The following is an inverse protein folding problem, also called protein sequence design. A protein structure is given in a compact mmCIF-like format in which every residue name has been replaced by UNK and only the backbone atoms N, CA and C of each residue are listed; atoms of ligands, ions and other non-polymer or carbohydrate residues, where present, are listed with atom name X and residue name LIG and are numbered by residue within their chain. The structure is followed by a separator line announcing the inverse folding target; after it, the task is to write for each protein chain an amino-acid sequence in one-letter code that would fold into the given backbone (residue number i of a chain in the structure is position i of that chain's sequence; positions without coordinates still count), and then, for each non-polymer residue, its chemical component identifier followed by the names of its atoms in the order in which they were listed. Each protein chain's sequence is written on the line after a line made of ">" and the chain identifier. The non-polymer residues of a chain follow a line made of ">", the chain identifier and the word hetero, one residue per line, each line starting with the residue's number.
data_IF_888194363846
#
_entry.id   IF_888194363846
#
_cell.length_a   1.000
_cell.length_b   1.000
_cell.length_c   1.000
_cell.angle_alpha   90.00
_cell.angle_beta   90.00
_cell.angle_gamma   90.00
#
_symmetry.space_group_name_H-M   'P 1'
#
loop_
_entity.id
_entity.type
_entity.pdbx_description
1 polymer ?
#
# COMPACT_ATOMS: atom_id res chain seq x y z
N UNK A 1 -19.17 9.16 -35.17
CA UNK A 1 -17.82 7.56 -35.70
C UNK A 1 -17.50 6.90 -34.68
N UNK A 2 -17.86 5.85 -35.53
CA UNK A 2 -17.70 4.44 -35.44
C UNK A 2 -17.44 3.31 -34.00
N UNK A 3 -18.60 3.33 -32.76
CA UNK A 3 -18.62 2.07 -33.00
C UNK A 3 -18.63 0.72 -33.43
N UNK A 4 -17.91 1.13 -34.70
CA UNK A 4 -17.28 -0.25 -35.72
C UNK A 4 -16.23 -1.24 -35.27
N UNK A 5 -16.52 -1.99 -34.23
CA UNK A 5 -15.64 -3.63 -34.52
C UNK A 5 -16.01 -4.58 -33.75
N UNK A 6 -16.59 -5.31 -33.86
CA UNK A 6 -17.56 -6.34 -33.30
C UNK A 6 -19.08 -6.81 -32.68
N UNK A 7 -19.75 -7.21 -33.48
CA UNK A 7 -20.90 -7.62 -33.14
C UNK A 7 -21.44 -8.18 -31.70
N UNK A 8 -22.11 -7.51 -30.90
CA UNK A 8 -22.71 -8.04 -29.68
C UNK A 8 -22.02 -9.42 -29.12
N UNK A 9 -21.40 -9.24 -28.05
CA UNK A 9 -20.97 -10.14 -27.23
C UNK A 9 -21.24 -9.48 -26.14
N UNK A 10 -21.41 -9.66 -25.04
CA UNK A 10 -21.92 -8.99 -23.57
C UNK A 10 -20.40 -8.47 -23.21
N UNK A 11 -20.32 -7.15 -23.57
CA UNK A 11 -18.97 -6.56 -23.62
C UNK A 11 -18.72 -5.99 -21.94
N UNK A 12 -18.05 -6.97 -21.05
CA UNK A 12 -17.27 -7.11 -19.67
C UNK A 12 -16.58 -6.18 -19.98
N UNK A 13 -16.72 -4.58 -19.32
CA UNK A 13 -15.87 -3.67 -19.09
C UNK A 13 -14.90 -4.32 -17.85
N UNK A 14 -13.78 -3.85 -17.95
CA UNK A 14 -12.48 -4.22 -16.68
C UNK A 14 -11.72 -2.73 -16.60
N UNK A 15 -11.64 -2.16 -15.25
CA UNK A 15 -10.37 -1.75 -14.58
C UNK A 15 -9.41 -2.33 -13.89
N UNK A 16 -8.17 -2.51 -14.43
CA UNK A 16 -7.06 -2.54 -13.39
C UNK A 16 -6.20 -1.16 -13.41
N UNK A 17 -5.85 -0.92 -12.01
CA UNK A 17 -4.97 -0.27 -12.14
C UNK A 17 -4.15 0.34 -10.36
N UNK A 18 -2.79 0.24 -10.58
CA UNK A 18 -2.27 0.85 -9.26
C UNK A 18 -1.56 1.84 -8.88
N UNK A 19 -1.46 2.46 -7.88
CA UNK A 19 -1.02 3.61 -7.32
C UNK A 19 -1.86 4.58 -7.56
N UNK A 20 -1.45 5.74 -8.32
CA UNK A 20 -2.24 6.60 -8.86
C UNK A 20 -3.77 6.13 -9.88
N UNK A 21 -3.23 4.79 -10.53
CA UNK A 21 -3.90 3.85 -11.41
C UNK A 21 -5.36 3.32 -10.23
N UNK A 22 -4.88 2.85 -8.82
CA UNK A 22 -5.83 2.34 -7.75
C UNK A 22 -6.67 3.81 -6.90
N UNK A 23 -6.19 4.95 -7.31
CA UNK A 23 -7.11 6.16 -6.99
C UNK A 23 -8.33 6.19 -7.97
N UNK A 24 -7.62 6.10 -9.18
CA UNK A 24 -8.58 6.44 -10.25
C UNK A 24 -9.74 5.28 -9.98
N UNK A 25 -9.54 4.25 -9.78
CA UNK A 25 -10.53 2.65 -10.12
C UNK A 25 -11.29 2.97 -8.65
N UNK A 26 -10.62 3.03 -7.74
CA UNK A 26 -11.80 3.61 -7.15
C UNK A 26 -12.54 5.13 -7.19
N UNK A 27 -11.96 5.90 -7.94
CA UNK A 27 -12.67 7.09 -8.04
C UNK A 27 -13.98 6.37 -9.22
N UNK A 28 -13.63 5.89 -10.33
CA UNK A 28 -14.64 5.10 -11.02
C UNK A 28 -15.45 4.41 -10.52
N UNK A 29 -15.31 3.63 -9.29
CA UNK A 29 -16.53 3.02 -8.59
C UNK A 29 -16.94 4.29 -7.81
N UNK A 30 -16.92 5.18 -7.56
CA UNK A 30 -17.76 6.12 -6.66
C UNK A 30 -18.39 6.73 -7.47
N UNK A 31 -17.54 7.30 -8.58
CA UNK A 31 -18.17 8.87 -8.66
C UNK A 31 -18.80 8.01 -10.85
N UNK A 32 -18.63 6.73 -11.26
CA UNK A 32 -18.89 6.34 -12.62
C UNK A 32 -19.09 4.92 -12.38
N UNK A 33 -20.02 4.82 -11.66
CA UNK A 33 -19.97 3.32 -11.09
C UNK A 33 -20.51 2.34 -12.66
N UNK A 34 -21.07 3.05 -13.75
CA UNK A 34 -21.40 2.48 -14.76
C UNK A 34 -20.31 2.16 -16.10
N UNK A 35 -19.31 2.58 -15.67
CA UNK A 35 -18.06 2.51 -16.89
C UNK A 35 -17.51 1.10 -17.02
N UNK A 36 -17.37 0.56 -15.55
CA UNK A 36 -16.54 -0.91 -15.56
C UNK A 36 -17.62 -1.79 -14.49
N UNK A 37 -17.72 -2.81 -14.95
CA UNK A 37 -18.38 -3.98 -14.64
C UNK A 37 -17.50 -4.62 -12.97
N UNK A 38 -16.03 -4.81 -13.66
CA UNK A 38 -14.97 -5.11 -12.67
C UNK A 38 -13.73 -4.43 -12.40
N UNK A 39 -13.63 -3.89 -11.02
CA UNK A 39 -12.11 -3.05 -11.38
C UNK A 39 -11.04 -4.06 -10.06
N UNK A 40 -10.20 -3.69 -10.79
CA UNK A 40 -8.23 -4.53 -10.07
C UNK A 40 -7.79 -2.82 -9.69
N UNK A 41 -8.36 -2.72 -8.04
CA UNK A 41 -7.24 -1.38 -7.47
C UNK A 41 -5.94 -1.31 -6.54
N UNK A 42 -5.44 -1.20 -7.00
CA UNK A 42 -3.75 -1.89 -6.45
C UNK A 42 -3.22 -0.13 -5.51
N UNK A 43 -2.78 -0.59 -4.28
CA UNK A 43 -1.85 0.53 -3.61
C UNK A 43 -2.25 1.60 -3.99
N UNK A 44 -3.21 2.11 -3.56
CA UNK A 44 -4.46 3.15 -4.23
C UNK A 44 -3.81 4.77 -2.97
N UNK A 45 -3.35 5.63 -3.94
CA UNK A 45 -3.59 6.56 -3.26
C UNK A 45 -4.72 7.85 -3.10
N UNK A 46 -5.50 7.01 -2.46
CA UNK A 46 -7.03 6.96 -3.02
C UNK A 46 -7.68 8.44 -1.96
N UNK A 47 -6.73 8.93 -1.04
CA UNK A 47 -6.51 9.77 0.25
C UNK A 47 -5.51 10.88 -0.28
N UNK A 48 -5.42 11.38 -1.66
CA UNK A 48 -4.54 11.99 -2.29
C UNK A 48 -3.83 12.97 -1.39
N UNK A 49 -4.69 14.05 -0.62
CA UNK A 49 -4.58 15.31 -0.17
C UNK A 49 -3.63 14.80 1.35
N UNK A 50 -4.39 14.13 1.88
CA UNK A 50 -3.49 12.93 3.33
C UNK A 50 -1.95 12.49 2.98
N UNK A 51 -1.90 11.68 1.20
CA UNK A 51 -1.40 11.16 0.95
C UNK A 51 0.00 12.04 0.20
N UNK A 52 -0.16 13.30 0.26
CA UNK A 52 0.70 13.68 -0.26
C UNK A 52 1.67 14.77 0.88
N UNK A 53 0.72 15.17 1.62
CA UNK A 53 1.21 15.18 3.02
C UNK A 53 2.06 14.23 3.68
N UNK A 54 1.25 12.64 3.77
CA UNK A 54 2.29 11.86 4.40
C UNK A 54 3.86 12.03 3.92
N UNK A 55 4.31 11.80 2.71
CA UNK A 55 5.75 11.80 2.00
C UNK A 55 6.14 13.12 2.62
N UNK A 56 5.23 14.62 2.62
CA UNK A 56 6.21 15.91 3.57
C UNK A 56 6.57 15.47 4.65
N UNK A 57 5.60 14.82 5.72
CA UNK A 57 5.56 14.50 6.79
C UNK A 57 7.46 13.78 7.19
N UNK A 58 7.33 12.19 6.49
CA UNK A 58 8.29 11.30 6.42
C UNK A 58 9.78 12.24 5.91
N UNK A 59 9.58 13.54 5.16
CA UNK A 59 10.68 14.04 4.86
C UNK A 59 10.84 15.27 5.75
N UNK A 60 10.19 15.50 6.31
CA UNK A 60 9.89 16.95 7.73
C UNK A 60 10.99 16.02 8.76
N UNK A 61 10.47 14.77 9.14
CA UNK A 61 10.90 13.98 9.99
C UNK A 61 12.43 13.28 10.32
N UNK A 62 12.91 13.87 8.63
CA UNK A 62 14.17 12.51 8.69
C UNK A 62 14.89 14.47 8.16
N UNK A 63 14.41 15.11 7.86
CA UNK A 63 15.48 16.38 7.33
C UNK A 63 16.67 17.30 8.06
N UNK A 64 16.81 16.71 9.57
CA UNK A 64 17.94 17.57 10.02
C UNK A 64 19.46 16.07 10.04
N UNK A 65 20.92 16.32 10.03
CA UNK A 65 21.66 15.90 9.93
C UNK A 65 21.55 14.39 10.88
N UNK A 66 20.48 14.79 12.27
CA UNK A 66 20.73 13.69 13.11
C UNK A 66 19.53 12.80 13.23
N UNK A 67 18.90 13.16 12.13
CA UNK A 67 17.47 12.41 12.00
C UNK A 67 17.41 11.87 10.86
N UNK A 68 18.36 11.89 10.18
CA UNK A 68 18.39 11.55 8.80
C UNK A 68 18.52 10.08 8.74
N UNK A 69 18.48 9.25 7.59
CA UNK A 69 18.85 7.65 7.72
C UNK A 69 19.27 7.52 6.66
N UNK A 70 20.58 6.75 6.61
CA UNK A 70 21.08 6.28 5.52
C UNK A 70 20.89 5.38 5.30
N UNK A 71 21.09 4.50 3.89
CA UNK A 71 21.06 3.31 3.54
C UNK A 71 21.47 1.99 4.60
N UNK A 72 23.02 2.54 5.17
CA UNK A 72 22.92 1.31 6.17
C UNK A 72 22.02 1.16 7.75
N UNK A 73 22.03 2.48 8.30
CA UNK A 73 20.70 2.72 8.97
C UNK A 73 19.44 1.78 8.87
N UNK A 74 18.79 2.10 7.30
CA UNK A 74 17.67 1.28 6.52
C UNK A 74 17.71 0.24 6.77
N UNK A 75 18.77 -0.26 6.41
CA UNK A 75 19.18 -1.97 6.48
C UNK A 75 19.53 -2.35 8.22
N UNK A 76 19.72 -1.41 9.25
CA UNK A 76 19.99 -2.22 10.51
C UNK A 76 18.25 -2.43 11.27
N UNK A 77 17.36 -1.20 11.03
CA UNK A 77 16.32 -1.22 11.15
C UNK A 77 15.64 -2.37 10.42
N UNK A 78 15.57 -2.49 9.25
CA UNK A 78 14.76 -3.40 8.38
C UNK A 78 15.54 -4.86 8.92
N UNK A 79 16.79 -5.16 9.40
CA UNK A 79 16.86 -6.68 10.13
C UNK A 79 16.32 -6.93 11.61
N UNK A 80 16.26 -5.60 12.59
CA UNK A 80 15.88 -5.94 13.63
C UNK A 80 14.10 -5.95 13.78
N UNK A 81 13.56 -5.11 12.82
CA UNK A 81 12.14 -5.72 12.15
C UNK A 81 11.92 -6.69 12.04
N UNK A 82 12.82 -7.41 11.04
CA UNK A 82 12.68 -9.23 10.63
C UNK A 82 13.18 -9.91 11.76
N UNK A 83 14.06 -9.69 13.03
CA UNK A 83 14.36 -10.35 14.14
C UNK A 83 13.03 -10.43 15.07
N UNK A 84 12.48 -9.19 15.12
CA UNK A 84 11.15 -8.97 15.99
C UNK A 84 9.88 -9.81 15.28
N UNK A 85 9.57 -9.66 14.03
CA UNK A 85 8.42 -9.86 13.48
C UNK A 85 8.26 -11.11 12.59
N UNK A 86 9.11 -11.40 11.26
CA UNK A 86 9.11 -12.52 10.43
C UNK A 86 8.62 -13.85 11.36
N UNK A 87 8.59 -14.11 12.06
CA UNK A 87 8.41 -15.70 13.11
C UNK A 87 6.95 -15.72 13.39
N UNK A 88 6.18 -14.64 13.31
CA UNK A 88 5.01 -14.42 14.01
C UNK A 88 3.99 -14.47 13.31
N UNK A 89 3.79 -15.27 12.00
CA UNK A 89 3.18 -16.17 11.49
C UNK A 89 3.45 -17.71 11.10
N UNK A 90 4.14 -18.11 12.22
CA UNK A 90 4.81 -19.54 12.06
C UNK A 90 5.59 -19.59 11.13
N UNK A 91 6.57 -18.51 9.97
CA UNK A 91 7.38 -18.89 9.15
C UNK A 91 8.53 -18.35 9.47
N UNK A 92 9.97 -18.54 9.28
CA UNK A 92 10.92 -17.97 9.41
C UNK A 92 11.82 -17.56 8.29
N UNK A 93 10.62 -16.90 7.09
CA UNK A 93 11.21 -17.06 5.39
C UNK A 93 11.18 -15.46 4.91
N UNK A 94 11.69 -14.75 5.89
CA UNK A 94 11.77 -13.33 5.89
C UNK A 94 10.53 -12.38 5.08
N UNK A 95 9.63 -13.01 5.37
CA UNK A 95 8.28 -11.96 5.23
C UNK A 95 7.43 -12.14 6.37
N UNK A 96 7.12 -10.45 6.77
CA UNK A 96 6.36 -10.31 7.43
C UNK A 96 4.75 -10.45 6.79
N UNK A 97 4.35 -11.91 7.25
CA UNK A 97 2.95 -12.12 6.43
C UNK A 97 1.69 -11.49 7.38
N UNK A 98 1.74 -11.09 8.45
CA UNK A 98 0.76 -10.09 9.21
C UNK A 98 1.49 -8.89 9.49
N UNK A 99 1.85 -7.63 9.07
CA UNK A 99 2.32 -6.26 9.50
C UNK A 99 1.43 -5.80 10.90
N UNK A 100 0.04 -6.20 10.99
CA UNK A 100 -0.66 -5.38 12.07
C UNK A 100 -0.31 -6.12 13.36
N UNK A 101 0.58 -7.17 13.29
CA UNK A 101 1.10 -7.65 14.44
C UNK A 101 2.39 -7.16 15.02
N UNK A 102 3.12 -6.71 14.07
CA UNK A 102 4.81 -6.37 13.72
C UNK A 102 4.67 -4.76 15.29
N UNK A 103 4.83 -5.51 16.14
CA UNK A 103 5.20 -4.48 17.37
C UNK A 103 6.73 -3.93 17.35
N UNK A 104 7.56 -3.64 16.36
CA UNK A 104 8.63 -3.27 17.01
C UNK A 104 8.81 -1.58 17.36
N UNK A 105 9.76 -1.79 18.05
CA UNK A 105 10.12 -0.80 19.13
C UNK A 105 11.58 -0.49 18.74
N UNK A 106 11.48 1.15 17.69
CA UNK A 106 13.00 1.18 17.31
C UNK A 106 14.17 2.13 18.90
N UNK A 107 13.69 2.07 19.39
CA UNK A 107 14.79 2.09 20.59
C UNK A 107 15.52 1.40 21.30
N UNK A 108 14.96 0.18 20.70
CA UNK A 108 16.02 -0.68 20.91
C UNK A 108 17.17 -1.40 20.65
N UNK A 109 17.21 -0.13 19.38
CA UNK A 109 18.52 -0.25 18.17
C UNK A 109 18.88 1.59 18.77
N UNK A 110 18.90 2.52 19.87
CA UNK A 110 19.57 3.61 20.36
C UNK A 110 20.82 3.40 20.76
N UNK A 111 21.64 4.99 19.97
CA UNK A 111 22.94 4.56 20.64
C UNK A 111 22.90 4.88 22.17
N UNK A 112 23.92 4.20 22.69
CA UNK A 112 24.45 3.99 24.25
C UNK A 112 25.62 5.13 24.19
N UNK A 113 26.17 5.52 22.91
CA UNK A 113 27.01 6.51 22.89
C UNK A 113 27.15 7.50 21.72
N UNK A 114 28.10 7.59 21.06
CA UNK A 114 28.01 8.70 19.52
C UNK A 114 27.91 7.82 18.67
N UNK A 115 27.48 8.21 17.66
CA UNK A 115 26.77 7.84 16.37
C UNK A 115 27.57 6.75 15.39
N UNK A 116 26.92 5.51 15.19
CA UNK A 116 27.48 4.50 14.31
C UNK A 116 26.52 3.59 13.98
N UNK A 117 27.52 2.97 12.82
CA UNK A 117 26.63 1.93 12.00
C UNK A 117 25.93 0.87 12.50
N UNK A 118 25.70 0.68 13.74
CA UNK A 118 25.08 -0.40 14.70
C UNK A 118 24.13 -0.22 15.72
N UNK A 119 23.50 1.84 15.27
CA UNK A 119 22.20 1.98 16.40
C UNK A 119 21.86 2.98 15.76
N UNK A 120 20.72 3.61 16.11
CA UNK A 120 20.12 5.01 15.95
C UNK A 120 20.74 6.13 17.11
N UNK A 121 20.48 7.18 16.47
CA UNK A 121 20.41 8.21 17.60
C UNK A 121 19.34 8.59 17.77
N UNK A 122 19.11 9.46 19.09
CA UNK A 122 17.94 9.15 19.26
C UNK A 122 17.12 10.31 18.58
N UNK A 123 17.16 11.07 17.55
CA UNK A 123 16.62 12.03 16.79
C UNK A 123 16.50 10.81 15.56
N UNK A 124 17.19 9.93 15.38
CA UNK A 124 16.48 8.38 13.93
C UNK A 124 15.54 8.06 14.52
N UNK A 125 15.55 8.07 15.92
CA UNK A 125 14.12 6.56 16.62
C UNK A 125 13.65 7.57 16.60
N UNK A 126 13.14 8.85 16.95
CA UNK A 126 12.20 9.76 17.13
C UNK A 126 11.24 10.20 16.16
N UNK A 127 12.50 9.92 14.69
CA UNK A 127 11.94 9.78 12.92
C UNK A 127 11.46 8.50 12.96
N UNK A 128 11.92 7.68 12.99
CA UNK A 128 11.51 6.10 12.53
C UNK A 128 9.90 5.96 13.38
N UNK A 129 9.87 6.44 14.67
CA UNK A 129 9.04 6.29 15.39
C UNK A 129 7.58 7.01 14.83
N UNK A 130 7.85 8.21 14.23
CA UNK A 130 6.86 9.37 13.43
C UNK A 130 6.34 8.93 12.28
N UNK A 131 7.16 7.87 11.47
CA UNK A 131 7.10 7.37 10.11
C UNK A 131 6.10 6.05 10.07
N UNK A 132 6.31 5.48 11.42
CA UNK A 132 5.39 4.38 11.42
C UNK A 132 4.28 4.70 12.50
N UNK A 133 4.50 5.47 13.18
CA UNK A 133 3.24 6.08 13.79
C UNK A 133 2.49 7.13 12.44
N UNK A 134 3.08 7.82 11.59
CA UNK A 134 1.86 8.43 10.44
C UNK A 134 2.01 9.86 11.21
N UNK A 135 0.70 10.20 10.17
CA UNK A 135 0.58 12.23 10.39
C UNK A 135 0.30 12.30 11.91
N UNK A 136 0.23 12.73 12.71
CA UNK A 136 -0.86 13.56 14.03
C UNK A 136 -0.62 15.14 13.83
N UNK A 137 -1.80 15.35 14.39
CA UNK A 137 -1.75 16.96 14.10
C UNK A 137 -1.06 17.63 14.89
N UNK A 138 -0.08 18.21 14.98
CA UNK A 138 0.93 19.29 16.57
C UNK A 138 0.04 19.55 17.54
N UNK A 139 -0.88 20.16 17.10
CA UNK A 139 -1.89 20.87 18.17
C UNK A 139 -2.89 20.32 18.91
N UNK A 140 -3.76 19.56 17.94
CA UNK A 140 -4.65 18.41 18.62
C UNK A 140 -4.41 17.24 19.31
N UNK A 141 -3.29 16.69 18.16
CA UNK A 141 -3.18 15.62 18.47
C UNK A 141 -3.97 14.08 17.61
N UNK A 142 -4.83 14.80 16.87
CA UNK A 142 -5.58 13.20 16.25
C UNK A 142 -5.06 13.34 15.16
N UNK A 143 -4.86 12.21 14.92
CA UNK A 143 -4.49 10.83 13.65
C UNK A 143 -4.91 11.29 12.29
N UNK A 144 -4.18 12.13 11.48
CA UNK A 144 -4.44 12.84 10.64
C UNK A 144 -4.30 11.49 9.07
N UNK A 145 -3.48 10.84 9.76
CA UNK A 145 -2.84 9.75 8.42
C UNK A 145 -2.43 8.38 8.42
N UNK A 146 -2.81 7.41 8.19
CA UNK A 146 -1.68 6.20 8.84
C UNK A 146 -0.19 6.29 9.01
N UNK A 147 0.60 5.74 9.23
CA UNK A 147 1.91 5.53 9.05
C UNK A 147 2.37 4.45 7.99
N UNK A 148 3.52 4.11 7.72
CA UNK A 148 3.74 2.86 7.50
C UNK A 148 3.97 1.67 7.83
N UNK A 149 3.71 0.25 7.67
CA UNK A 149 4.03 -0.87 8.25
C UNK A 149 5.59 -0.91 7.99
N UNK A 150 6.11 -1.47 9.11
CA UNK A 150 7.56 -2.27 9.54
C UNK A 150 7.51 -3.33 8.68
N UNK A 151 8.45 -3.39 7.82
CA UNK A 151 9.00 -4.45 6.59
C UNK A 151 9.40 -4.00 5.41
N UNK A 152 9.15 -2.23 5.48
CA UNK A 152 9.37 -2.37 4.09
C UNK A 152 10.55 -1.06 3.62
N UNK A 153 11.18 -1.03 4.74
CA UNK A 153 12.72 -0.02 5.04
C UNK A 153 13.41 -0.09 4.03
N UNK A 154 13.93 -1.08 3.55
CA UNK A 154 14.76 -1.16 2.59
C UNK A 154 14.63 -0.41 1.16
N UNK A 155 12.67 -0.39 1.15
CA UNK A 155 12.37 0.97 0.11
C UNK A 155 12.32 2.02 0.33
N UNK A 156 12.68 2.84 1.54
CA UNK A 156 12.43 3.64 2.21
C UNK A 156 13.45 4.97 1.09
N UNK A 157 14.27 4.56 0.82
CA UNK A 157 15.74 5.24 0.59
C UNK A 157 15.14 5.47 -0.83
N UNK A 158 14.60 4.49 -1.53
CA UNK A 158 14.80 4.14 -3.28
C UNK A 158 13.18 4.73 -4.05
N UNK A 159 12.07 4.98 -3.45
CA UNK A 159 10.82 4.88 -3.85
C UNK A 159 10.39 6.52 -3.94
N UNK A 160 10.54 6.85 -5.04
CA UNK A 160 10.35 8.13 -5.65
C UNK A 160 9.85 9.41 -5.03
N UNK A 161 9.08 9.12 -4.51
CA UNK A 161 8.08 10.40 -3.41
C UNK A 161 8.84 9.83 -1.93
N UNK A 162 9.18 9.34 -1.77
CA UNK A 162 9.92 9.17 -0.13
C UNK A 162 11.20 9.90 0.63
N UNK A 163 11.32 11.01 1.01
CA UNK A 163 12.39 12.14 1.15
C UNK A 163 12.84 11.44 2.80
N UNK A 164 13.24 10.14 2.82
CA UNK A 164 13.72 9.80 4.15
C UNK A 164 15.66 10.28 4.27
N UNK A 165 15.83 9.91 2.72
CA UNK A 165 17.09 10.53 2.92
C UNK A 165 17.72 11.66 2.39
N UNK A 166 17.84 12.62 3.21
CA UNK A 166 18.08 14.14 3.14
C UNK A 166 18.38 14.12 1.28
N UNK A 167 17.38 14.38 0.97
CA UNK A 167 17.87 15.13 -0.91
C UNK A 167 17.97 16.65 -0.52
N UNK A 168 19.38 16.78 -0.86
CA UNK A 168 19.09 18.97 -0.68
C UNK A 168 19.20 19.17 -1.78
N UNK A 169 18.13 18.62 -2.74
CA UNK A 169 17.81 18.95 -4.03
C UNK A 169 16.20 18.29 -3.84
N UNK A 170 14.84 19.34 -3.63
CA UNK A 170 13.73 18.25 -3.73
C UNK A 170 12.71 18.67 -4.91
N UNK A 171 13.68 19.27 -5.84
CA UNK A 171 12.87 19.58 -7.12
C UNK A 171 12.61 17.39 -7.97
N UNK A 172 10.95 17.81 -8.29
CA UNK A 172 10.55 16.71 -9.13
C UNK A 172 10.18 15.47 -8.08
N UNK A 173 10.32 16.15 -6.28
CA UNK A 173 9.50 15.17 -5.68
C UNK A 173 8.33 15.67 -5.57
N UNK A 174 7.53 14.76 -5.98
CA UNK A 174 5.96 14.98 -6.52
C UNK A 174 5.20 15.12 -5.35
N UNK A 175 5.23 15.03 -3.74
CA UNK A 175 4.74 15.95 -3.04
C UNK A 175 5.45 17.31 -2.82
N UNK A 176 6.26 17.45 -2.94
CA UNK A 176 7.21 18.94 -2.55
C UNK A 176 6.26 19.92 -3.93
N UNK A 177 6.26 19.42 -5.38
CA UNK A 177 5.80 19.47 -6.23
C UNK A 177 4.49 19.85 -6.45
N UNK A 178 3.56 19.21 -6.16
CA UNK A 178 1.92 19.12 -5.52
C UNK A 178 1.59 20.45 -4.72
N UNK A 179 2.35 20.62 -3.66
CA UNK A 179 2.13 21.51 -2.90
C UNK A 179 2.48 22.84 -3.28
N UNK A 180 4.13 23.07 -3.98
CA UNK A 180 4.32 24.39 -4.56
C UNK A 180 3.96 24.71 -5.23
N UNK A 181 3.31 24.15 -6.58
CA UNK A 181 2.55 24.21 -7.32
C UNK A 181 1.23 24.48 -7.24
N UNK A 182 0.79 24.00 -6.24
CA UNK A 182 -1.05 24.23 -6.17
C UNK A 182 -1.03 24.72 -5.29
N UNK A 183 -0.89 24.36 -4.22
CA UNK A 183 -1.30 25.35 -3.08
C UNK A 183 -0.34 26.51 -2.66
N UNK A 184 0.55 26.96 -2.81
CA UNK A 184 1.64 28.00 -2.50
C UNK A 184 1.26 28.59 -3.60
N UNK A 185 1.39 27.88 -4.75
CA UNK A 185 1.64 28.73 -6.20
C UNK A 185 3.33 29.54 -6.22
N UNK A 186 4.19 28.73 -5.45
CA UNK A 186 5.48 29.18 -5.51
C UNK A 186 6.77 27.83 -5.81
N UNK A 187 6.86 28.10 -6.58
CA UNK A 187 8.43 26.85 -7.13
C UNK A 187 8.84 26.67 -5.87
N UNK A 188 9.54 27.99 -5.66
CA UNK A 188 10.60 27.83 -4.77
C UNK A 188 10.05 27.44 -3.14
N UNK A 189 9.02 27.17 -3.10
CA UNK A 189 7.93 26.53 -2.11
C UNK A 189 9.35 26.05 -1.61
N UNK A 190 9.22 25.10 0.08
CA UNK A 190 9.78 23.93 0.88
C UNK A 190 9.47 23.61 1.82
N UNK A 191 9.21 21.93 1.36
CA UNK A 191 8.15 20.86 2.35
C UNK A 191 8.64 21.50 3.71
N UNK A 192 10.23 21.94 4.09
CA UNK A 192 10.54 21.64 5.60
C UNK A 192 9.14 22.79 6.29
N UNK A 193 8.88 23.78 5.38
CA UNK A 193 7.76 24.71 6.29
C UNK A 193 6.37 24.44 5.96
N UNK A 194 6.08 23.02 5.53
CA UNK A 194 4.65 22.51 5.72
C UNK A 194 3.88 23.15 7.37
N UNK A 195 2.80 23.51 7.31
CA UNK A 195 1.49 23.19 8.44
C UNK A 195 1.06 22.03 8.55
N UNK A 196 1.16 21.08 9.26
CA UNK A 196 0.22 20.29 9.20
C UNK A 196 -1.23 20.25 10.17
N UNK A 197 -1.17 21.25 10.74
CA UNK A 197 -2.56 21.66 11.08
C UNK A 197 -3.54 22.62 9.72
N UNK A 198 -2.23 23.68 9.36
CA UNK A 198 -3.06 24.42 8.88
C UNK A 198 -3.15 24.44 7.14
N UNK A 199 -2.23 24.05 6.37
CA UNK A 199 -1.50 23.78 5.11
C UNK A 199 -2.40 22.02 4.98
N UNK A 200 -2.32 21.38 5.52
CA UNK A 200 -2.90 20.31 4.78
C UNK A 200 -4.42 20.48 4.90
N UNK A 201 -5.46 21.06 6.48
CA UNK A 201 -6.86 21.38 5.90
C UNK A 201 -6.94 22.29 4.79
N UNK A 202 -6.39 23.34 4.60
CA UNK A 202 -6.04 24.35 3.40
C UNK A 202 -6.25 23.03 2.22
N UNK A 203 -5.33 21.93 2.29
CA UNK A 203 -5.16 21.24 0.52
C UNK A 203 -6.96 20.56 0.98
N UNK A 204 -7.21 20.17 1.85
CA UNK A 204 -8.31 19.23 2.02
C UNK A 204 -9.40 20.03 1.37
N UNK A 205 -9.69 21.32 2.01
CA UNK A 205 -10.94 22.11 1.65
C UNK A 205 -10.39 22.39 0.17
N UNK A 206 -9.63 22.40 -0.59
CA UNK A 206 -9.18 22.73 -1.98
C UNK A 206 -9.13 21.92 -2.73
N UNK A 207 -8.72 21.07 -2.75
CA UNK A 207 -8.42 19.63 -3.16
C UNK A 207 -9.17 18.28 -3.09
N UNK A 208 -10.25 18.51 -1.94
CA UNK A 208 -10.10 17.22 -1.26
C UNK A 208 -11.60 16.41 -2.13
N UNK A 209 -12.29 17.33 -2.83
CA UNK A 209 -13.44 16.94 -3.81
C UNK A 209 -13.06 16.80 -4.84
N UNK A 210 -11.96 17.25 -5.53
CA UNK A 210 -11.69 16.99 -6.79
C UNK A 210 -10.59 15.58 -7.00
N UNK A 211 -9.36 15.02 -5.67
CA UNK A 211 -8.60 14.32 -5.67
C UNK A 211 -8.83 13.05 -5.01
N UNK A 212 -9.82 13.14 -4.04
CA UNK A 212 -9.79 12.33 -3.09
C UNK A 212 -11.03 11.17 -3.73
N UNK A 213 -10.66 10.09 -3.23
CA UNK A 213 -11.32 9.42 -3.90
C UNK A 213 -11.49 8.01 -2.17
N UNK A 214 -12.62 8.90 -1.78
CA UNK A 214 -12.60 8.32 -0.77
C UNK A 214 -14.39 8.12 0.29
N UNK A 215 -15.23 8.41 -1.06
CA UNK A 215 -16.45 8.23 -0.79
C UNK A 215 -16.76 6.93 -0.46
N UNK A 216 -17.37 6.45 0.82
CA UNK A 216 -17.47 5.17 1.01
C UNK A 216 -19.28 4.73 1.26
N UNK A 217 -19.86 5.64 0.01
CA UNK A 217 -20.85 5.30 -0.72
C UNK A 217 -20.75 4.64 -1.76
N UNK A 218 -20.99 3.39 -2.01
CA UNK A 218 -20.98 2.32 -3.39
C UNK A 218 -22.13 1.66 -3.64
N UNK A 219 -23.23 2.54 -3.10
CA UNK A 219 -24.52 1.95 -3.17
C UNK A 219 -24.83 1.62 -4.75
N UNK A 220 -24.63 2.38 -6.01
CA UNK A 220 -25.01 2.38 -6.96
C UNK A 220 -23.84 1.36 -7.71
N UNK A 221 -22.67 1.39 -7.25
CA UNK A 221 -21.79 0.14 -7.80
C UNK A 221 -22.45 -1.23 -7.52
N UNK A 222 -22.87 -1.14 -6.45
CA UNK A 222 -23.05 -2.53 -6.12
C UNK A 222 -24.91 -2.87 -6.66
N UNK A 223 -25.40 -1.63 -6.97
CA UNK A 223 -26.53 -1.83 -7.58
C UNK A 223 -26.57 -2.23 -8.59
N UNK A 224 -25.40 -2.00 -9.58
CA UNK A 224 -25.69 -2.25 -10.84
C UNK A 224 -24.67 -3.75 -11.09
N UNK A 225 -24.43 -4.38 -10.16
CA UNK A 225 -23.76 -6.05 -9.70
C UNK A 225 -22.20 -6.07 -10.03
N UNK A 226 -21.33 -4.60 -9.82
CA UNK A 226 -20.17 -4.75 -10.13
C UNK A 226 -19.07 -5.28 -9.27
N UNK A 227 -18.00 -5.28 -9.42
CA UNK A 227 -17.09 -6.29 -8.21
C UNK A 227 -16.05 -5.10 -8.28
N UNK A 228 -15.44 -4.98 -6.88
CA UNK A 228 -13.93 -4.70 -6.91
C UNK A 228 -13.07 -5.72 -6.14
N UNK A 229 -12.10 -5.86 -6.62
CA UNK A 229 -10.74 -6.48 -5.71
C UNK A 229 -9.62 -5.30 -5.42
N UNK A 230 -9.33 -5.14 -4.42
CA UNK A 230 -8.75 -4.23 -3.94
C UNK A 230 -7.54 -4.99 -3.42
N UNK A 231 -6.16 -4.65 -3.69
CA UNK A 231 -4.77 -4.91 -3.21
C UNK A 231 -3.56 -4.01 -2.50
N UNK A 232 -3.58 -4.16 -1.71
CA UNK A 232 -1.69 -3.15 -0.92
C UNK A 232 -0.85 -4.38 -0.68
N UNK A 233 0.43 -3.63 -1.30
CA UNK A 233 1.28 -4.47 -0.70
C UNK A 233 1.54 -3.92 0.78
N UNK A 234 1.93 -5.00 1.66
CA UNK A 234 1.96 -4.21 3.37
C UNK A 234 3.65 -3.84 3.52
N UNK A 235 4.43 -4.13 2.81
CA UNK A 235 5.90 -3.47 3.14
C UNK A 235 5.89 -2.10 2.16
N UNK A 236 4.49 -1.64 0.95
CA UNK A 236 4.64 -0.49 0.59
C UNK A 236 5.60 0.85 1.18
N UNK A 237 6.95 1.38 0.50
CA UNK A 237 6.95 2.12 1.10
C UNK A 237 6.53 3.87 1.13
N UNK A 238 5.44 3.64 -0.11
CA UNK A 238 5.40 5.43 -0.60
C UNK A 238 3.38 5.40 0.64
N UNK A 239 2.94 4.43 0.26
CA UNK A 239 1.63 4.36 0.57
C UNK A 239 0.94 3.55 1.58
N UNK A 240 0.73 3.89 2.90
CA UNK A 240 0.69 2.95 3.67
C UNK A 240 -0.82 2.57 3.50
N UNK A 241 -0.36 0.74 3.88
CA UNK A 241 -1.33 -0.19 3.45
C UNK A 241 -3.26 -0.04 4.49
N UNK A 242 -2.75 0.60 5.48
CA UNK A 242 -3.27 0.78 6.61
C UNK A 242 -4.54 1.94 5.65
N UNK A 243 -4.00 2.49 5.07
CA UNK A 243 -5.00 3.65 4.63
C UNK A 243 -6.04 3.64 3.42
N UNK A 244 -5.58 2.01 2.93
CA UNK A 244 -6.40 1.06 1.72
C UNK A 244 -7.75 0.48 2.71
N UNK A 245 -7.06 -0.25 3.94
CA UNK A 245 -7.86 -0.91 5.14
C UNK A 245 -9.45 0.24 5.93
N UNK A 246 -8.28 1.21 5.91
CA UNK A 246 -9.31 1.81 6.50
C UNK A 246 -10.40 3.01 5.69
N UNK A 247 -10.21 2.75 4.37
CA UNK A 247 -11.38 3.18 3.40
C UNK A 247 -12.30 1.70 3.29
N UNK A 248 -11.53 0.37 3.22
CA UNK A 248 -12.51 -0.44 3.03
C UNK A 248 -13.32 -1.00 4.29
N UNK A 249 -13.19 -0.57 5.49
CA UNK A 249 -13.84 -0.42 7.07
C UNK A 249 -14.95 0.57 7.14
N UNK A 250 -14.39 1.66 5.97
CA UNK A 250 -15.38 2.63 6.14
C UNK A 250 -16.76 2.57 5.06
N UNK A 251 -16.51 2.28 3.78
CA UNK A 251 -17.21 1.34 3.17
C UNK A 251 -18.66 -0.14 4.00
N UNK A 252 -17.48 -0.72 4.67
CA UNK A 252 -18.40 -1.93 5.61
C UNK A 252 -18.93 -0.86 6.45
N UNK A 253 -18.74 -0.19 6.91
CA UNK A 253 -19.83 0.60 8.20
C UNK A 253 -20.96 1.50 7.26
N UNK A 254 -20.59 1.99 6.62
CA UNK A 254 -22.01 2.40 5.38
C UNK A 254 -22.32 1.31 4.77
N UNK A 255 -21.81 0.23 4.23
CA UNK A 255 -23.16 -1.25 3.97
C UNK A 255 -22.01 -2.38 4.10
N UNK A 256 -22.85 -3.10 5.61
CA UNK A 256 -22.30 -4.21 5.91
C UNK A 256 -22.38 -5.18 5.15
N UNK A 257 -22.99 -5.78 3.74
CA UNK A 257 -22.91 -5.77 2.92
C UNK A 257 -21.48 -6.12 1.64
N UNK A 258 -20.66 -4.90 2.25
CA UNK A 258 -19.38 -4.77 1.15
C UNK A 258 -18.98 -5.74 0.75
N UNK A 259 -18.67 -6.94 1.84
CA UNK A 259 -17.66 -7.92 1.62
C UNK A 259 -18.70 -9.08 -0.21
N UNK A 260 -19.91 -8.67 -0.80
CA UNK A 260 -20.38 -8.99 -1.56
C UNK A 260 -19.84 -9.23 -2.90
N UNK A 261 -19.31 -7.72 -2.86
CA UNK A 261 -18.76 -6.66 -4.12
C UNK A 261 -17.49 -6.25 -4.15
N UNK A 262 -16.75 -5.92 -2.71
CA UNK A 262 -15.72 -5.78 -2.28
C UNK A 262 -14.89 -6.43 -1.65
N UNK A 263 -14.07 -6.96 -2.55
CA UNK A 263 -12.39 -7.80 -1.50
C UNK A 263 -11.54 -6.84 -1.55
N UNK A 264 -10.88 -7.36 -0.16
CA UNK A 264 -9.42 -6.78 -0.34
C UNK A 264 -8.44 -7.60 0.16
N UNK A 265 -7.00 -7.87 -0.35
CA UNK A 265 -5.72 -8.21 -0.27
C UNK A 265 -4.75 -8.21 0.23
N UNK A 266 -4.46 -7.82 1.10
CA UNK A 266 -3.11 -7.82 1.83
C UNK A 266 -2.14 -8.16 1.19
N UNK A 267 -1.08 -7.85 0.90
CA UNK A 267 0.18 -8.63 0.06
C UNK A 267 1.59 -8.29 0.77
N UNK A 268 1.59 -9.59 1.69
CA UNK A 268 3.04 -9.64 2.24
C UNK A 268 4.27 -9.27 1.42
N UNK A 269 5.19 -8.28 1.97
CA UNK A 269 6.46 -8.30 1.55
C UNK A 269 5.90 -7.45 0.03
N UNK A 270 5.40 -7.21 -0.52
CA UNK A 270 5.18 -6.58 -1.73
C UNK A 270 5.41 -4.95 -1.59
N UNK A 271 6.28 -4.60 -2.50
CA UNK A 271 6.51 -3.30 -2.12
C UNK A 271 5.38 -2.40 -3.26
N UNK A 272 5.25 -0.91 -3.20
CA UNK A 272 4.56 0.03 -4.52
C UNK A 272 4.37 -0.56 -5.88
N UNK A 273 3.29 -1.42 -5.69
CA UNK A 273 2.81 -2.44 -7.07
C UNK A 273 3.38 -3.81 -7.50
N UNK A 274 5.27 -3.44 -7.18
CA UNK A 274 5.24 -4.83 -7.27
C UNK A 274 6.77 -4.58 -7.06
N UNK A 275 7.89 -5.71 -6.90
CA UNK A 275 8.89 -5.41 -6.17
C UNK A 275 8.73 -5.84 -4.65
N UNK A 276 10.15 -5.95 -3.99
CA UNK A 276 9.78 -6.22 -2.50
C UNK A 276 9.84 -7.96 -2.12
N UNK A 277 9.61 -8.74 -0.83
CA UNK A 277 10.69 -10.00 -0.59
C UNK A 277 9.56 -10.66 -0.75
N UNK A 278 8.14 -10.16 -0.88
CA UNK A 278 7.19 -11.07 -1.11
C UNK A 278 6.81 -11.87 -2.41
N UNK A 279 5.14 -12.55 -2.54
CA UNK A 279 4.57 -12.75 -3.82
C UNK A 279 3.69 -11.79 -4.22
N UNK A 280 4.36 -11.45 -5.27
CA UNK A 280 4.17 -10.07 -5.98
C UNK A 280 3.94 -10.30 -7.73
N UNK A 281 3.70 -11.59 -7.59
CA UNK A 281 3.30 -12.04 -9.22
C UNK A 281 1.93 -12.56 -9.22
N UNK A 282 0.52 -12.07 -9.31
CA UNK A 282 -0.77 -12.60 -8.72
C UNK A 282 -2.06 -11.68 -9.89
N UNK A 283 -1.33 -10.83 -11.31
CA UNK A 283 -2.28 -10.55 -11.75
C UNK A 283 -2.48 -9.34 -11.60
N UNK A 284 -1.73 -8.07 -10.69
CA UNK A 284 -2.23 -7.41 -10.33
C UNK A 284 -1.35 -6.04 -11.07
N UNK A 285 0.06 -5.51 -10.85
CA UNK A 285 0.34 -5.08 -11.66
C UNK A 285 1.71 -6.08 -12.17
N UNK A 286 2.07 -7.24 -11.72
CA UNK A 286 3.25 -8.27 -12.27
C UNK A 286 2.36 -9.32 -12.39
N UNK A 287 1.88 -9.64 -13.83
CA UNK A 287 1.58 -10.91 -14.49
C UNK A 287 1.50 -12.27 -13.82
N UNK A 288 0.56 -12.45 -13.53
CA UNK A 288 0.93 -14.51 -12.49
C UNK A 288 1.59 -15.24 -13.73
N UNK A 289 2.17 -16.17 -13.50
CA UNK A 289 2.87 -17.59 -14.20
C UNK A 289 1.57 -18.12 -14.67
N UNK A 290 0.33 -18.20 -14.07
CA UNK A 290 -0.77 -18.60 -14.91
C UNK A 290 -2.14 -18.12 -14.65
N UNK A 291 -2.47 -17.88 -16.08
CA UNK A 291 -3.71 -17.17 -16.33
C UNK A 291 -5.16 -17.58 -16.00
N UNK A 292 -5.35 -18.14 -14.65
CA UNK A 292 -6.40 -18.47 -14.20
C UNK A 292 -7.28 -17.21 -12.66
N UNK A 293 -8.61 -17.52 -12.81
CA UNK A 293 -9.02 -16.68 -11.26
C UNK A 293 -8.43 -17.53 -10.16
N UNK A 294 -7.66 -18.22 -9.79
CA UNK A 294 -6.90 -18.70 -8.61
C UNK A 294 -5.99 -17.62 -8.47
N UNK A 295 -5.17 -17.70 -9.62
CA UNK A 295 -3.77 -16.61 -9.51
C UNK A 295 -3.91 -15.46 -9.84
N UNK A 296 -4.57 -15.21 -10.76
CA UNK A 296 -4.85 -13.95 -11.77
C UNK A 296 -5.84 -13.04 -11.23
N UNK A 297 -5.70 -11.74 -10.48
CA UNK A 297 -6.57 -10.67 -9.98
C UNK A 297 -7.53 -10.56 -11.18
N UNK A 298 -7.15 -10.06 -12.00
CA UNK A 298 -7.82 -9.38 -13.24
C UNK A 298 -8.97 -10.66 -14.13
N UNK A 299 -8.52 -11.81 -13.92
CA UNK A 299 -8.84 -12.89 -14.30
C UNK A 299 -9.90 -13.27 -13.09
N UNK A 300 -10.00 -13.48 -11.53
CA UNK A 300 -10.39 -13.74 -10.99
C UNK A 300 -11.86 -12.27 -10.53
N UNK A 301 -11.56 -10.82 -10.89
CA UNK A 301 -12.75 -10.12 -11.20
C UNK A 301 -13.80 -10.28 -12.23
N UNK A 302 -12.98 -11.22 -13.02
CA UNK A 302 -13.68 -11.49 -14.59
C UNK A 302 -15.02 -12.52 -13.61
N UNK A 303 -14.58 -13.82 -13.42
CA UNK A 303 -15.16 -14.38 -12.78
C UNK A 303 -16.10 -14.73 -11.58
N UNK A 304 -15.47 -13.24 -10.95
CA UNK A 304 -16.43 -13.00 -10.08
C UNK A 304 -18.17 -12.40 -10.56
N UNK A 305 -17.83 -11.41 -11.57
CA UNK A 305 -18.89 -10.67 -12.71
C UNK A 305 -19.71 -11.73 -13.17
N UNK A 306 -19.18 -12.52 -13.71
CA UNK A 306 -19.69 -13.48 -14.75
C UNK A 306 -20.46 -14.67 -14.15
N UNK A 307 -19.90 -14.96 -13.60
CA UNK A 307 -20.18 -16.57 -12.57
C UNK A 307 -20.96 -16.46 -11.30
N UNK A 308 -20.44 -14.82 -10.83
CA UNK A 308 -20.94 -14.67 -9.26
C UNK A 308 -19.87 -15.56 -8.13
N UNK A 309 -18.89 -15.80 -8.29
CA UNK A 309 -17.87 -16.56 -7.41
C UNK A 309 -16.60 -15.41 -7.10
N UNK A 310 -17.13 -15.31 -5.71
CA UNK A 310 -15.93 -14.13 -5.30
C UNK A 310 -14.75 -15.09 -5.02
N UNK A 311 -13.49 -14.39 -5.06
CA UNK A 311 -12.65 -14.39 -4.73
C UNK A 311 -12.16 -14.66 -3.08
N UNK A 312 -11.69 -15.67 -2.73
CA UNK A 312 -11.57 -15.79 -1.19
C UNK A 312 -9.65 -15.89 -0.97
N UNK A 313 -9.24 -16.28 -1.75
CA UNK A 313 -7.44 -16.25 -2.17
C UNK A 313 -7.33 -15.95 -3.47
N UNK A 314 -6.07 -15.46 -3.62
CA UNK A 314 -4.89 -15.47 -5.28
C UNK A 314 -3.91 -16.02 -4.70
N UNK A 315 -3.64 -17.11 -5.18
CA UNK A 315 -1.75 -17.76 -5.37
C UNK A 315 -0.78 -16.68 -6.10
N UNK A 316 -0.56 -16.51 -5.01
CA UNK A 316 0.47 -15.33 -5.20
C UNK A 316 2.07 -15.65 -5.81
N UNK A 317 2.77 -15.48 -6.85
CA UNK A 317 3.96 -15.97 -6.52
C UNK A 317 5.24 -15.35 -6.34
N UNK A 318 6.63 -15.72 -6.14
CA UNK A 318 7.85 -15.17 -5.90
C UNK A 318 8.80 -15.43 -7.31
N UNK A 319 8.77 -14.74 -8.12
CA UNK A 319 9.98 -15.58 -8.40
C UNK A 319 11.40 -15.01 -8.49
N UNK A 320 12.32 -15.94 -8.83
CA UNK A 320 13.49 -15.93 -8.32
C UNK A 320 14.43 -14.32 -8.91
N UNK A 321 14.61 -13.55 -8.25
CA UNK A 321 15.77 -12.10 -8.48
C UNK A 321 14.35 -11.01 -8.65
N UNK A 322 13.04 -11.67 -8.71
CA UNK A 322 11.89 -11.24 -8.74
C UNK A 322 11.96 -10.95 -10.26
N UNK A 323 12.14 -11.56 -11.13
CA UNK A 323 12.38 -11.78 -12.87
C UNK A 323 11.08 -12.54 -13.54
N UNK A 324 9.68 -11.89 -13.85
CA UNK A 324 8.59 -12.05 -14.38
C UNK A 324 9.01 -13.40 -15.22
N UNK A 325 8.35 -13.96 -15.36
CA UNK A 325 8.10 -15.58 -16.12
C UNK A 325 9.14 -16.42 -15.86
N UNK A 326 9.94 -16.08 -14.84
CA UNK A 326 11.27 -16.84 -14.13
C UNK A 326 11.09 -17.77 -13.39
N UNK A 327 12.24 -18.67 -13.17
CA UNK A 327 11.59 -19.67 -11.75
C UNK A 327 11.06 -19.28 -10.91
N UNK A 328 10.08 -19.99 -10.41
CA UNK A 328 9.08 -19.92 -9.20
C UNK A 328 10.43 -20.25 -8.25
N UNK A 329 10.39 -19.67 -7.52
CA UNK A 329 11.15 -19.63 -5.50
C UNK A 329 9.96 -20.03 -4.78
N UNK A 330 8.79 -18.86 -4.27
CA UNK A 330 7.91 -19.80 -3.29
C UNK A 330 6.53 -19.25 -3.94
N UNK A 331 5.44 -19.85 -3.28
CA UNK A 331 4.06 -19.25 -3.75
C UNK A 331 3.14 -19.18 -2.37
N UNK A 332 2.46 -18.27 -2.13
CA UNK A 332 1.44 -17.95 -1.01
C UNK A 332 0.31 -17.48 -1.28
N UNK A 333 -1.02 -18.21 -0.85
CA UNK A 333 -2.25 -17.87 -1.27
C UNK A 333 -2.48 -16.51 -0.01
N UNK A 334 -2.66 -15.38 -1.18
CA UNK A 334 -3.00 -14.31 -0.66
C UNK A 334 -4.48 -14.14 -0.39
N UNK A 335 -4.81 -13.55 1.17
CA UNK A 335 -5.88 -14.10 1.38
C UNK A 335 -7.18 -12.63 1.75
N UNK A 336 -8.52 -13.30 1.19
CA UNK A 336 -9.50 -11.71 1.50
C UNK A 336 -9.31 -11.75 2.64
N UNK A 337 -8.72 -10.15 3.51
CA UNK A 337 -8.81 -9.48 4.42
C UNK A 337 -10.06 -9.40 5.39
N UNK A 338 -10.23 -10.00 6.89
CA UNK A 338 -9.18 -9.87 7.43
C UNK A 338 -8.52 -11.21 7.42
N UNK A 339 -8.37 -11.95 6.98
CA UNK A 339 -7.92 -13.45 6.91
C UNK A 339 -5.92 -13.11 6.22
N UNK A 340 -5.38 -14.27 6.90
CA UNK A 340 -3.94 -13.88 6.54
C UNK A 340 -3.70 -15.29 6.41
N UNK A 341 -2.40 -15.47 5.24
CA UNK A 341 -2.02 -16.99 5.52
C UNK A 341 -1.24 -16.97 6.35
N UNK A 342 -1.30 -18.48 6.81
CA UNK A 342 -0.88 -19.20 8.29
C UNK A 342 -0.40 -20.68 7.68
N UNK A 343 1.00 -20.55 8.16
CA UNK A 343 1.38 -22.05 7.88
C UNK A 343 0.86 -23.18 8.57
N UNK A 344 0.25 -24.83 7.92
CA UNK A 344 0.20 -25.84 8.69
C UNK A 344 0.59 -26.29 9.01
N UNK A 345 2.26 -25.93 9.64
CA UNK A 345 2.82 -26.96 10.32
C UNK A 345 3.85 -28.10 9.84
N UNK A 346 3.60 -28.09 9.15
CA UNK A 346 4.28 -29.33 7.69
C UNK A 346 3.95 -29.01 6.96
N UNK A 347 5.09 -29.91 5.60
CA UNK A 347 5.20 -29.81 4.28
C UNK A 347 6.32 -28.62 3.91
N UNK A 348 6.77 -28.35 2.55
CA UNK A 348 7.61 -27.49 2.07
C UNK A 348 6.90 -25.87 2.53
N UNK A 349 7.38 -24.91 2.95
CA UNK A 349 6.90 -23.94 3.57
C UNK A 349 7.00 -22.89 1.93
N UNK A 350 7.63 -22.95 0.64
CA UNK A 350 7.83 -22.84 -0.53
C UNK A 350 6.47 -22.75 -1.49
N UNK A 351 5.87 -24.04 -0.76
CA UNK A 351 4.41 -24.50 -1.35
C UNK A 351 3.30 -23.73 -0.91
N UNK A 352 2.53 -23.09 -1.83
CA UNK A 352 1.05 -22.10 -1.09
C UNK A 352 0.16 -23.54 -0.34
N UNK A 353 0.26 -24.99 -0.97
CA UNK A 353 -0.59 -26.18 -0.60
C UNK A 353 -0.66 -25.87 1.27
N UNK A 354 0.60 -25.83 1.63
CA UNK A 354 1.06 -25.94 3.06
C UNK A 354 0.68 -24.90 3.52
N UNK A 355 -0.10 -23.97 3.36
CA UNK A 355 -0.84 -22.58 4.07
C UNK A 355 -2.26 -22.52 3.75
N UNK A 356 -3.18 -22.15 4.41
CA UNK A 356 -4.27 -21.76 4.68
C UNK A 356 -4.65 -20.62 4.77
N UNK A 357 -5.86 -19.75 4.77
CA UNK A 357 -6.33 -18.38 5.23
C UNK A 357 -6.86 -18.71 6.71
N UNK A 358 -6.52 -17.94 7.12
CA UNK A 358 -7.13 -17.76 9.02
C UNK A 358 -6.63 -16.21 9.48
N UNK A 359 -7.72 -16.40 11.14
CA UNK A 359 -7.56 -15.22 11.52
C UNK A 359 -6.26 -15.00 12.06
#
# INVERSE_FOLDING_TARGET
>A
MGRNFLIAISQLHQYSGCSTGGKQGLIEAQRYPADFDGIVAGDAANFWTRQMASEVWNGVVTSSPEANLSEEKLKLIQDAVMETCDGLDGAKDGIISDPTRCHFDPKKLLCKGADGPACLTAAQVGAVEKIYGGIVNPKTGEKLYPGLYPGGELGWGKAGGMMVIDRKDTSGVSSNDFFAYTLFHDPKWQFRTFDFDKDLKRAEDTFGSITNGTDANLAEFRRLGHKLIYYHGAADPLIPAQNGINYYENVLKNDKTANSYYRVFLVPGLYHCSGGPGVTAFGGSVPSPVVDADHDMVSAAVQWVEQKKAPEKIIGTKFVDNKPAGTIQLQRPLCAYPLVARYKGSGDMNDAANFTCAK
#
